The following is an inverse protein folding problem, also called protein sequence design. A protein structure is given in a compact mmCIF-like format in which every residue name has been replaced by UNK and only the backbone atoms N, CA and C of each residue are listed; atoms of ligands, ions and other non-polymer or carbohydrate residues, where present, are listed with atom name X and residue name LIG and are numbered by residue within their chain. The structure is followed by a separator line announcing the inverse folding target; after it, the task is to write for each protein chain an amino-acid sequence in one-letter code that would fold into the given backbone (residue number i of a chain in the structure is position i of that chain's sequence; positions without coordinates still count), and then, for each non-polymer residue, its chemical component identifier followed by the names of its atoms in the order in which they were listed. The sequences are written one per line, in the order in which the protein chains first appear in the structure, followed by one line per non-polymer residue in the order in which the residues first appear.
data_IF_365094219972
#
_entry.id   IF_365094219972
#
_cell.length_a   1.000
_cell.length_b   1.000
_cell.length_c   1.000
_cell.angle_alpha   90.00
_cell.angle_beta   90.00
_cell.angle_gamma   90.00
#
_symmetry.space_group_name_H-M   'P 1'
#
loop_
_entity.id
_entity.type
_entity.pdbx_description
1 polymer ?
#
# COMPACT_ATOMS: atom_id res chain seq x y z
N UNK A 1 35.25 -22.71 -6.61
CA UNK A 1 34.98 -21.82 -5.62
C UNK A 1 35.83 -20.94 -5.31
N UNK A 2 36.24 -19.87 -5.90
CA UNK A 2 37.26 -18.85 -6.14
C UNK A 2 37.43 -18.04 -4.73
N UNK A 3 38.28 -18.47 -4.11
CA UNK A 3 38.47 -17.53 -2.72
C UNK A 3 39.31 -16.22 -3.08
N UNK A 4 38.34 -14.78 -3.39
CA UNK A 4 38.87 -13.75 -3.33
C UNK A 4 39.94 -13.72 -2.17
N UNK A 5 40.64 -12.98 -2.31
CA UNK A 5 41.11 -12.25 -1.07
C UNK A 5 40.65 -11.27 -0.17
N UNK A 6 39.87 -11.49 0.58
CA UNK A 6 38.85 -10.24 0.95
C UNK A 6 40.35 -9.34 2.47
N UNK A 7 40.74 -8.39 2.22
CA UNK A 7 40.76 -7.32 3.39
C UNK A 7 39.92 -7.65 4.52
N UNK A 8 39.91 -8.02 5.72
CA UNK A 8 39.19 -8.44 6.84
C UNK A 8 39.79 -7.03 7.77
N UNK A 9 38.40 -6.32 8.35
CA UNK A 9 38.79 -5.31 9.06
C UNK A 9 39.13 -5.43 10.16
N UNK A 10 39.58 -4.30 11.01
CA UNK A 10 39.93 -4.71 12.22
C UNK A 10 39.67 -5.46 13.53
N UNK A 11 37.93 -5.12 13.30
CA UNK A 11 37.22 -5.77 13.68
C UNK A 11 36.86 -7.56 13.99
N UNK A 12 36.68 -7.35 12.52
CA UNK A 12 36.88 -8.98 11.60
C UNK A 12 37.87 -10.06 12.28
N UNK A 13 39.00 -9.12 12.27
CA UNK A 13 40.28 -10.08 12.76
C UNK A 13 40.32 -10.51 14.38
N UNK A 14 39.85 -9.24 15.08
CA UNK A 14 39.70 -9.70 16.35
C UNK A 14 38.77 -10.89 16.49
N UNK A 15 37.43 -10.76 16.35
CA UNK A 15 36.31 -11.84 16.31
C UNK A 15 36.45 -13.13 15.52
N UNK A 16 37.14 -13.14 14.70
CA UNK A 16 37.87 -14.23 14.33
C UNK A 16 38.95 -15.10 14.86
N UNK A 17 39.77 -14.10 15.65
CA UNK A 17 40.55 -14.74 16.28
C UNK A 17 40.25 -15.20 17.50
N UNK A 18 38.78 -14.49 18.66
CA UNK A 18 38.01 -14.98 19.38
C UNK A 18 37.36 -16.71 18.90
N UNK A 19 36.65 -16.40 18.26
CA UNK A 19 36.06 -17.50 17.50
C UNK A 19 37.18 -19.50 17.36
N UNK A 20 38.66 -19.27 16.74
CA UNK A 20 39.15 -19.65 17.01
C UNK A 20 39.92 -20.08 18.62
N UNK A 21 40.47 -19.53 18.93
CA UNK A 21 40.47 -19.76 20.05
C UNK A 21 39.50 -20.73 21.12
N UNK A 22 38.56 -20.56 20.57
CA UNK A 22 37.42 -21.37 21.15
C UNK A 22 37.21 -22.86 20.21
N UNK A 23 38.27 -23.21 19.41
CA UNK A 23 37.71 -24.21 18.77
C UNK A 23 37.06 -24.08 17.71
N UNK A 24 36.42 -22.99 17.20
CA UNK A 24 35.87 -22.90 15.75
C UNK A 24 36.64 -23.09 14.81
N UNK A 25 35.76 -23.72 13.35
CA UNK A 25 36.98 -23.75 12.48
C UNK A 25 36.59 -23.07 11.42
N UNK A 26 37.06 -22.52 10.25
CA UNK A 26 36.53 -21.60 9.09
C UNK A 26 35.62 -22.83 8.35
N UNK A 27 34.39 -22.32 7.93
CA UNK A 27 33.45 -22.48 7.29
C UNK A 27 32.62 -23.60 8.06
N UNK A 28 32.75 -24.00 9.25
CA UNK A 28 32.12 -24.67 10.08
C UNK A 28 31.13 -23.98 10.67
N UNK A 29 29.35 -24.60 11.39
CA UNK A 29 28.41 -23.84 11.58
C UNK A 29 28.98 -23.63 13.24
N UNK A 30 28.20 -22.96 13.91
CA UNK A 30 28.37 -22.74 15.68
C UNK A 30 27.61 -23.81 16.14
N UNK A 31 27.70 -24.21 17.56
CA UNK A 31 26.91 -25.22 18.15
C UNK A 31 27.93 -26.58 18.26
N UNK A 32 27.55 -27.74 19.41
CA UNK A 32 28.02 -28.85 19.33
C UNK A 32 27.95 -29.59 18.46
N UNK A 33 27.63 -29.95 17.44
CA UNK A 33 27.14 -30.68 15.57
C UNK A 33 27.95 -29.52 14.86
N UNK A 34 28.63 -28.47 15.13
CA UNK A 34 29.11 -27.75 13.69
C UNK A 34 28.10 -27.45 12.79
N UNK A 35 26.60 -27.67 12.83
CA UNK A 35 25.46 -27.57 12.00
C UNK A 35 24.64 -26.12 12.24
N UNK A 36 25.00 -25.19 12.91
CA UNK A 36 24.61 -23.68 13.14
C UNK A 36 24.77 -23.06 11.38
N UNK A 37 23.73 -21.87 11.52
CA UNK A 37 24.14 -21.12 10.60
C UNK A 37 25.56 -20.55 10.42
N UNK A 38 25.99 -21.11 9.03
CA UNK A 38 27.33 -20.56 8.36
C UNK A 38 27.58 -18.94 7.85
N UNK A 39 26.56 -18.27 7.65
CA UNK A 39 26.51 -16.76 6.58
C UNK A 39 25.29 -16.61 7.49
N UNK A 40 25.57 -14.66 7.92
CA UNK A 40 24.30 -14.25 8.05
C UNK A 40 22.99 -14.04 7.54
N UNK A 41 22.11 -13.58 8.37
CA UNK A 41 20.43 -13.83 7.91
C UNK A 41 20.39 -12.52 7.39
N UNK A 42 20.10 -12.81 5.81
CA UNK A 42 20.10 -11.51 5.17
C UNK A 42 18.45 -10.40 5.26
N UNK A 43 18.12 -9.67 5.80
CA UNK A 43 16.94 -8.81 6.25
C UNK A 43 16.89 -8.11 5.02
N UNK A 44 15.72 -8.40 4.17
CA UNK A 44 15.23 -7.53 3.20
C UNK A 44 14.69 -6.17 3.48
N UNK A 45 15.19 -4.85 3.61
CA UNK A 45 14.21 -3.70 3.47
C UNK A 45 13.40 -3.49 3.08
N UNK A 46 12.29 -3.47 3.95
CA UNK A 46 10.84 -3.20 3.02
C UNK A 46 10.89 -1.57 2.61
N UNK A 47 10.52 -0.87 1.20
CA UNK A 47 10.96 0.40 1.05
C UNK A 47 9.79 0.81 0.38
N UNK A 48 8.86 0.06 0.59
CA UNK A 48 7.50 0.46 0.29
C UNK A 48 6.71 0.21 1.18
N UNK A 49 5.27 1.01 1.00
CA UNK A 49 4.21 1.77 2.17
C UNK A 49 3.01 0.41 2.19
N UNK A 50 2.91 -0.19 0.80
CA UNK A 50 2.03 -1.32 0.76
C UNK A 50 1.64 -2.48 1.59
N UNK A 51 0.88 -3.40 1.89
CA UNK A 51 -0.03 -4.16 2.88
C UNK A 51 0.92 -5.60 2.72
N UNK A 52 0.75 -6.22 3.60
CA UNK A 52 0.82 -7.68 2.86
C UNK A 52 0.08 -8.32 2.27
N UNK A 53 0.73 -9.12 1.02
CA UNK A 53 -0.65 -9.28 0.29
C UNK A 53 -1.07 -8.71 -0.70
N UNK A 54 -0.62 -7.24 -0.82
CA UNK A 54 -0.64 -6.10 -1.87
C UNK A 54 -0.47 -6.62 -3.28
N UNK A 55 -1.20 -7.02 -3.98
CA UNK A 55 -0.92 -7.27 -5.46
C UNK A 55 -0.50 -5.86 -6.73
N UNK A 56 0.24 -5.62 -6.77
CA UNK A 56 0.72 -4.35 -7.68
C UNK A 56 -0.10 -4.50 -8.88
N UNK A 57 -0.56 -5.76 -9.85
CA UNK A 57 -0.89 -6.03 -11.15
C UNK A 57 -2.84 -5.59 -10.99
N UNK A 58 -3.37 -5.84 -9.69
CA UNK A 58 -4.77 -5.18 -9.15
C UNK A 58 -5.26 -4.12 -9.94
N UNK A 59 -3.95 -3.35 -9.36
CA UNK A 59 -4.31 -1.68 -9.94
C UNK A 59 -4.12 -1.55 -11.48
N UNK A 60 -3.56 -2.14 -12.18
CA UNK A 60 -3.34 -2.35 -13.70
C UNK A 60 -4.61 -3.01 -14.21
N UNK A 61 -5.32 -3.99 -13.72
CA UNK A 61 -6.48 -4.84 -14.59
C UNK A 61 -7.77 -4.52 -13.99
N UNK A 62 -7.93 -3.66 -13.06
CA UNK A 62 -10.04 -3.48 -12.88
C UNK A 62 -9.68 -2.17 -13.99
N UNK A 63 -10.07 -3.04 -14.72
CA UNK A 63 -11.57 -2.07 -15.99
C UNK A 63 -12.83 -2.07 -15.77
N UNK A 64 -13.11 -1.68 -14.42
CA UNK A 64 -14.58 -1.17 -14.28
C UNK A 64 -14.92 -0.61 -15.20
N UNK A 65 -15.02 0.59 -15.99
CA UNK A 65 -14.87 0.84 -17.03
C UNK A 65 -15.70 -0.01 -18.24
N UNK A 66 -14.79 -1.02 -18.62
CA UNK A 66 -15.23 -2.37 -19.66
C UNK A 66 -16.37 -3.01 -19.05
N UNK A 67 -16.85 -3.40 -17.75
CA UNK A 67 -17.28 -3.93 -17.48
C UNK A 67 -18.97 -3.23 -18.03
N UNK A 68 -18.88 -1.66 -17.32
CA UNK A 68 -19.61 -0.75 -17.63
C UNK A 68 -20.16 -0.74 -18.68
N UNK A 69 -19.34 -0.66 -20.04
CA UNK A 69 -19.43 -0.48 -21.21
C UNK A 69 -20.12 -1.51 -21.99
N UNK A 70 -19.59 -2.55 -21.83
CA UNK A 70 -19.94 -3.90 -22.12
C UNK A 70 -21.35 -4.37 -22.01
N UNK A 71 -21.84 -3.95 -20.86
CA UNK A 71 -23.57 -3.94 -19.95
C UNK A 71 -23.69 -2.98 -20.54
N UNK A 72 -23.96 -1.89 -21.10
CA UNK A 72 -24.25 -0.79 -22.13
C UNK A 72 -24.76 -1.20 -23.09
N UNK A 73 -23.35 -1.74 -24.05
CA UNK A 73 -23.23 -1.91 -25.42
C UNK A 73 -24.23 -3.20 -25.96
N UNK A 74 -24.34 -4.01 -24.78
CA UNK A 74 -24.94 -5.20 -24.73
C UNK A 74 -26.60 -4.76 -24.79
N UNK A 75 -26.96 -3.83 -23.97
CA UNK A 75 -28.26 -3.50 -24.01
C UNK A 75 -28.58 -2.74 -25.40
N UNK A 76 -28.02 -2.34 -25.94
CA UNK A 76 -28.36 -1.50 -26.85
C UNK A 76 -28.60 -2.43 -28.11
N UNK A 77 -30.00 -2.12 -28.49
CA UNK A 77 -30.25 -2.57 -29.91
C UNK A 77 -30.28 -1.90 -31.41
N UNK A 78 -29.05 -1.97 -32.13
CA UNK A 78 -29.34 -0.99 -33.25
C UNK A 78 -30.17 -1.69 -34.59
N UNK A 79 -30.84 -1.52 -34.82
CA UNK A 79 -31.72 -1.37 -36.14
C UNK A 79 -31.77 -0.35 -37.50
N UNK A 80 -31.17 -0.71 -38.69
CA UNK A 80 -31.01 -0.38 -39.74
C UNK A 80 -31.92 -0.67 -40.63
N UNK A 81 -32.40 0.59 -40.88
CA UNK A 81 -33.81 0.45 -41.90
C UNK A 81 -33.39 1.55 -43.50
N UNK A 82 -34.71 1.45 -44.41
CA UNK A 82 -34.24 2.49 -45.58
C UNK A 82 -33.69 3.80 -44.93
N UNK A 83 -34.80 4.21 -43.82
CA UNK A 83 -34.72 5.25 -43.73
C UNK A 83 -33.71 5.74 -42.43
N UNK A 84 -32.81 4.74 -42.36
CA UNK A 84 -31.89 5.25 -41.46
C UNK A 84 -31.63 4.27 -39.82
N UNK A 85 -30.54 4.84 -39.24
CA UNK A 85 -30.00 3.68 -37.89
C UNK A 85 -31.40 4.44 -36.87
N UNK A 86 -32.04 3.47 -36.32
CA UNK A 86 -32.55 3.69 -34.86
C UNK A 86 -32.27 2.76 -33.88
N UNK A 87 -31.71 3.21 -32.79
CA UNK A 87 -31.22 2.70 -31.70
C UNK A 87 -32.33 2.70 -30.46
N UNK A 88 -32.57 1.11 -29.73
CA UNK A 88 -33.20 0.77 -29.29
C UNK A 88 -32.76 0.16 -28.24
N UNK A 89 -33.37 0.79 -26.67
CA UNK A 89 -33.01 -0.10 -25.27
C UNK A 89 -33.37 -1.26 -25.01
N UNK A 90 -33.02 -2.48 -24.83
CA UNK A 90 -33.40 -3.47 -24.53
C UNK A 90 -34.05 -3.10 -22.83
N UNK A 91 -34.88 -2.94 -22.24
CA UNK A 91 -35.44 -2.96 -20.75
C UNK A 91 -35.26 -4.52 -20.26
N UNK A 92 -34.11 -4.79 -19.71
CA UNK A 92 -33.92 -5.55 -18.75
C UNK A 92 -34.25 -5.23 -17.42
N UNK A 93 -35.08 -5.50 -16.43
CA UNK A 93 -35.25 -4.94 -15.08
C UNK A 93 -34.69 -5.78 -14.48
N UNK A 94 -33.21 -4.33 -13.53
CA UNK A 94 -31.89 -5.43 -13.47
C UNK A 94 -32.27 -4.50 -12.17
N UNK A 95 -32.65 -5.45 -11.13
CA UNK A 95 -32.95 -5.60 -9.38
C UNK A 95 -31.66 -4.33 -9.16
N UNK A 96 -31.51 -3.80 -8.38
CA UNK A 96 -30.89 -2.99 -7.93
C UNK A 96 -29.99 -3.81 -6.85
N UNK A 97 -29.45 -4.79 -7.07
CA UNK A 97 -28.53 -5.57 -5.58
C UNK A 97 -27.53 -4.28 -5.16
N UNK A 98 -27.90 -3.66 -4.44
CA UNK A 98 -26.86 -3.30 -3.32
C UNK A 98 -25.59 -4.21 -2.78
N UNK A 99 -24.39 -4.19 -3.09
CA UNK A 99 -23.59 -4.90 -2.33
C UNK A 99 -23.88 -4.48 -0.41
N UNK A 100 -24.38 -5.75 0.41
CA UNK A 100 -24.81 -5.10 1.53
C UNK A 100 -23.42 -4.70 2.49
N UNK A 101 -23.28 -3.89 2.88
CA UNK A 101 -22.15 -2.82 3.68
C UNK A 101 -21.30 -4.01 4.44
N UNK A 102 -20.07 -4.19 4.12
CA UNK A 102 -19.15 -5.07 5.20
C UNK A 102 -19.12 -4.62 6.16
N UNK A 103 -19.53 -4.97 6.98
CA UNK A 103 -19.80 -5.21 8.34
C UNK A 103 -18.97 -4.63 9.35
N UNK A 104 -18.15 -4.86 8.68
CA UNK A 104 -16.85 -4.93 9.36
C UNK A 104 -15.96 -3.12 9.50
N UNK A 105 -16.21 -2.99 8.60
CA UNK A 105 -15.70 -1.38 8.05
C UNK A 105 -16.27 -0.45 8.66
N UNK A 106 -17.67 -0.78 8.60
CA UNK A 106 -18.61 0.10 9.25
C UNK A 106 -18.63 0.49 10.40
N UNK A 107 -18.13 -0.26 11.18
CA UNK A 107 -17.73 -0.46 13.26
C UNK A 107 -16.59 0.82 13.31
N UNK A 108 -15.74 1.36 12.33
CA UNK A 108 -15.03 2.20 12.51
C UNK A 108 -15.19 3.84 12.02
N UNK A 109 -16.02 3.19 10.90
CA UNK A 109 -16.66 4.88 10.10
C UNK A 109 -17.66 5.52 10.81
N UNK A 110 -18.07 6.09 11.61
CA UNK A 110 -19.00 7.35 11.98
C UNK A 110 -19.90 7.76 10.63
N UNK A 111 -20.70 7.46 10.62
CA UNK A 111 -21.65 8.54 9.22
C UNK A 111 -22.40 9.60 9.86
N UNK A 112 -22.40 11.07 9.92
CA UNK A 112 -22.43 11.70 10.59
C UNK A 112 -24.12 12.06 9.79
N UNK A 113 -25.54 11.22 10.91
CA UNK A 113 -26.70 11.44 10.35
C UNK A 113 -26.81 12.96 11.00
N UNK A 114 -27.32 13.87 9.90
CA UNK A 114 -27.30 15.45 10.59
C UNK A 114 -29.27 15.44 10.75
N UNK A 115 -29.16 15.08 12.43
CA UNK A 115 -30.04 15.11 12.99
C UNK A 115 -30.26 14.61 14.70
N UNK A 116 -30.30 15.75 15.32
CA UNK A 116 -31.05 16.24 16.74
C UNK A 116 -30.17 15.71 17.79
N UNK A 117 -29.60 16.99 18.32
CA UNK A 117 -29.23 17.10 19.63
C UNK A 117 -28.58 16.01 20.78
N UNK A 118 -27.32 16.08 21.00
CA UNK A 118 -26.51 16.04 22.20
C UNK A 118 -26.47 14.85 23.25
N UNK A 119 -25.51 14.47 24.19
CA UNK A 119 -24.87 15.55 24.66
C UNK A 119 -23.13 15.45 24.55
N UNK A 120 -22.70 16.71 24.68
CA UNK A 120 -21.49 17.17 24.59
C UNK A 120 -19.83 16.25 25.22
N UNK A 121 -19.64 15.93 24.02
CA UNK A 121 -17.53 15.48 24.30
C UNK A 121 -16.80 16.11 23.20
N UNK A 122 -16.76 17.57 23.44
CA UNK A 122 -16.01 18.00 22.44
C UNK A 122 -14.44 17.86 23.71
N UNK A 123 -13.59 17.03 22.84
CA UNK A 123 -12.08 17.11 22.99
C UNK A 123 -11.80 18.16 23.57
N UNK A 124 -11.04 18.30 24.49
CA UNK A 124 -10.58 19.93 25.11
C UNK A 124 -9.76 20.56 24.04
N UNK A 125 -9.09 20.03 22.55
CA UNK A 125 -8.52 20.45 21.44
C UNK A 125 -8.99 21.70 20.61
N UNK A 126 -9.98 21.74 20.88
CA UNK A 126 -10.75 22.43 20.15
C UNK A 126 -11.08 24.00 20.48
N UNK A 127 -10.19 24.54 21.49
CA UNK A 127 -9.86 26.34 21.63
C UNK A 127 -9.14 26.68 21.46
N UNK A 128 -8.53 26.98 19.96
CA UNK A 128 -7.46 28.02 19.54
C UNK A 128 -7.97 28.74 18.22
N UNK A 129 -8.33 30.05 18.88
CA UNK A 129 -8.98 30.97 17.81
C UNK A 129 -8.01 31.32 17.15
N UNK A 130 -8.80 31.75 15.83
CA UNK A 130 -8.55 32.42 14.45
C UNK A 130 -8.02 33.70 14.31
N UNK A 131 -7.21 34.28 15.23
CA UNK A 131 -6.77 35.53 14.79
C UNK A 131 -4.63 35.46 14.67
N UNK A 132 -4.64 35.78 13.61
CA UNK A 132 -3.11 36.36 13.26
C UNK A 132 -2.47 35.90 12.17
N UNK A 133 -3.88 35.99 10.72
CA UNK A 133 -2.69 36.24 9.48
C UNK A 133 -1.74 37.45 8.94
N UNK A 134 -0.67 37.50 9.59
CA UNK A 134 0.38 37.97 9.52
C UNK A 134 1.38 37.63 8.35
N UNK A 135 1.25 37.97 7.08
CA UNK A 135 1.52 37.37 5.50
C UNK A 135 3.12 37.87 5.76
N UNK A 136 3.96 36.95 6.04
CA UNK A 136 5.17 37.46 5.56
C UNK A 136 6.05 37.50 3.96
N UNK A 137 6.37 38.35 3.25
CA UNK A 137 6.83 38.03 1.89
C UNK A 137 7.88 37.67 1.94
N UNK A 138 7.91 36.51 0.36
CA UNK A 138 9.18 35.76 0.10
C UNK A 138 9.85 36.63 -0.90
N UNK A 139 11.44 36.88 0.00
CA UNK A 139 12.33 37.19 -0.43
C UNK A 139 13.01 36.30 -1.91
N UNK A 140 12.85 37.27 -3.08
CA UNK A 140 13.63 36.54 -4.01
C UNK A 140 15.14 36.53 -4.23
N UNK A 141 16.08 36.09 -3.64
CA UNK A 141 17.39 36.00 -3.82
C UNK A 141 17.67 35.73 -5.36
N UNK A 142 17.93 36.66 -6.32
CA UNK A 142 18.89 36.86 -7.36
C UNK A 142 19.90 36.30 -7.29
N UNK A 143 20.39 35.28 -8.48
CA UNK A 143 21.95 34.53 -9.17
C UNK A 143 21.80 35.53 -10.53
N UNK A 144 22.60 36.60 -10.26
CA UNK A 144 23.90 36.92 -11.51
C UNK A 144 24.98 37.65 -11.04
#
# INVERSE_FOLDING_TARGET
MSITPEVKSRGMKFAEEQLLKHGWTQGKGLGRKENGITQAIKVTLKQDTHGVGHDPAKEFTNHWWNELFNKTAANLVVETGQDGVQIRRLSKETTHNRPKPNMLYQKFVKVLEAGVRGPSFLPSWLLLKPEQLLCVPYQLSGLS
#
